data_IF_208939639144
#
_entry.id   IF_208939639144
#
_cell.length_a   1.000
_cell.length_b   1.000
_cell.length_c   1.000
_cell.angle_alpha   90.00
_cell.angle_beta   90.00
_cell.angle_gamma   90.00
#
_symmetry.space_group_name_H-M   'P 1'
#
loop_
_entity.id
_entity.type
_entity.pdbx_description
1 polymer ?
#
# COMPACT_ATOMS: atom_id res chain seq x y z
N UNK A 1 -5.28 -22.49 21.93
CA UNK A 1 -5.97 -22.28 20.86
C UNK A 1 -6.21 -22.38 19.14
N UNK A 2 -5.22 -22.69 18.87
CA UNK A 2 -5.08 -22.69 17.67
C UNK A 2 -6.06 -24.35 17.39
N UNK A 3 -5.65 -25.42 18.37
CA UNK A 3 -6.10 -26.99 17.99
C UNK A 3 -7.40 -26.70 17.99
N UNK A 4 -8.42 -26.05 19.08
CA UNK A 4 -9.60 -25.92 18.64
C UNK A 4 -10.19 -24.98 17.29
N UNK A 5 -9.83 -23.99 17.10
CA UNK A 5 -10.39 -23.01 16.14
C UNK A 5 -9.62 -24.48 14.28
N UNK A 6 -8.73 -25.17 14.72
CA UNK A 6 -8.30 -25.91 13.40
C UNK A 6 -9.90 -26.95 13.69
N UNK A 7 -9.96 -27.92 14.22
CA UNK A 7 -11.25 -28.25 14.19
C UNK A 7 -12.96 -28.06 13.86
N UNK A 8 -13.02 -26.73 14.11
CA UNK A 8 -13.99 -25.52 13.70
C UNK A 8 -13.77 -24.89 12.48
N UNK A 9 -12.36 -24.69 11.46
CA UNK A 9 -12.29 -24.70 10.71
C UNK A 9 -12.75 -25.58 9.48
N UNK A 10 -14.14 -25.49 8.79
CA UNK A 10 -15.02 -26.32 7.82
C UNK A 10 -13.96 -26.66 6.92
N UNK A 11 -13.64 -27.49 6.30
CA UNK A 11 -12.95 -28.19 4.95
C UNK A 11 -12.36 -26.83 3.73
N UNK A 12 -14.08 -26.19 3.56
CA UNK A 12 -14.10 -25.51 2.25
C UNK A 12 -13.67 -24.14 2.97
N UNK A 13 -13.17 -23.80 4.01
CA UNK A 13 -13.02 -22.52 4.31
C UNK A 13 -10.83 -22.50 4.27
N UNK A 14 -10.65 -24.00 5.01
CA UNK A 14 -9.64 -24.11 4.83
C UNK A 14 -8.75 -23.82 3.22
N UNK A 15 -9.43 -24.67 2.73
CA UNK A 15 -9.69 -24.89 1.39
C UNK A 15 -8.86 -23.49 0.38
N UNK A 16 -10.27 -22.48 0.66
CA UNK A 16 -10.69 -20.91 -0.02
C UNK A 16 -8.72 -20.42 0.86
N UNK A 17 -8.79 -20.52 1.97
CA UNK A 17 -7.65 -19.91 2.29
C UNK A 17 -6.20 -20.29 1.64
N UNK A 18 -6.30 -21.46 1.77
CA UNK A 18 -5.31 -22.00 0.96
C UNK A 18 -4.86 -21.80 -0.81
N UNK A 19 -6.09 -21.91 -1.87
CA UNK A 19 -6.13 -22.02 -2.95
C UNK A 19 -6.44 -20.79 -3.21
N UNK A 20 -7.40 -19.89 -2.32
CA UNK A 20 -8.08 -19.04 -3.84
C UNK A 20 -7.61 -17.44 -2.73
N UNK A 21 -7.83 -17.16 -1.17
CA UNK A 21 -7.50 -15.72 -0.42
C UNK A 21 -6.60 -14.97 -1.28
N UNK A 22 -5.25 -15.58 -1.35
CA UNK A 22 -4.10 -15.05 -2.07
C UNK A 22 -4.27 -15.02 -2.78
N UNK A 23 -5.30 -15.10 -4.18
CA UNK A 23 -4.78 -14.14 -5.29
C UNK A 23 -6.20 -13.26 -5.43
N UNK A 24 -7.00 -12.75 -4.32
CA UNK A 24 -7.66 -11.26 -3.92
C UNK A 24 -6.90 -10.34 -2.98
N UNK A 25 -6.37 -11.01 -1.99
CA UNK A 25 -5.33 -10.44 -1.11
C UNK A 25 -4.15 -10.58 -1.21
N UNK A 26 -3.35 -9.96 -1.21
CA UNK A 26 -1.99 -9.84 -1.77
C UNK A 26 -1.55 -9.61 -0.53
N UNK A 27 -0.75 -10.15 0.70
CA UNK A 27 0.52 -9.96 1.61
C UNK A 27 1.65 -9.71 0.93
N UNK A 28 2.12 -8.78 1.20
CA UNK A 28 3.83 -8.41 1.04
C UNK A 28 4.61 -8.37 2.01
N UNK A 29 5.78 -8.71 2.16
CA UNK A 29 6.69 -8.36 2.97
C UNK A 29 8.05 -8.88 1.97
N UNK A 30 9.53 -8.02 2.20
CA UNK A 30 10.02 -8.07 1.08
C UNK A 30 11.31 -9.16 1.60
N UNK A 31 11.16 -10.33 2.73
CA UNK A 31 11.75 -11.26 2.83
C UNK A 31 11.01 -12.56 2.67
N UNK A 32 9.46 -12.49 3.50
CA UNK A 32 9.12 -13.67 3.60
C UNK A 32 7.40 -13.73 2.50
N UNK A 33 6.93 -12.50 1.65
CA UNK A 33 6.24 -12.65 1.08
C UNK A 33 6.28 -12.36 -0.44
N UNK A 34 7.47 -11.57 -0.83
CA UNK A 34 7.39 -11.14 -2.39
C UNK A 34 6.58 -11.27 -3.13
N UNK A 35 6.23 -12.19 -3.49
CA UNK A 35 4.56 -13.21 -4.54
C UNK A 35 3.28 -12.69 -3.88
N UNK A 36 2.84 -11.94 -2.90
CA UNK A 36 1.74 -12.03 -2.54
C UNK A 36 1.60 -12.96 -1.50
N UNK A 37 2.21 -13.73 -1.25
CA UNK A 37 1.56 -15.00 -0.21
C UNK A 37 3.04 -15.01 0.78
N UNK A 38 2.76 -15.67 1.98
CA UNK A 38 3.73 -16.03 2.98
C UNK A 38 4.10 -17.45 2.61
N UNK A 39 4.89 -17.72 2.82
CA UNK A 39 5.09 -19.27 3.09
C UNK A 39 4.85 -19.88 4.44
N UNK A 40 4.62 -21.49 3.98
CA UNK A 40 4.14 -22.09 5.58
C UNK A 40 5.23 -22.13 6.23
N UNK A 41 6.44 -21.99 5.71
CA UNK A 41 8.30 -22.58 6.31
C UNK A 41 8.50 -21.56 7.17
N UNK A 42 8.37 -20.19 6.17
CA UNK A 42 8.60 -18.58 6.47
C UNK A 42 7.85 -18.34 7.87
N UNK A 43 6.52 -18.36 7.51
CA UNK A 43 5.51 -18.50 9.27
C UNK A 43 5.67 -19.33 10.16
N UNK A 44 6.72 -20.60 10.24
CA UNK A 44 6.70 -21.24 11.04
C UNK A 44 8.11 -20.19 11.55
N UNK A 45 9.07 -20.28 11.18
CA UNK A 45 10.49 -20.14 11.46
C UNK A 45 10.00 -18.63 12.26
N UNK A 46 9.20 -17.66 12.14
CA UNK A 46 8.92 -16.67 12.23
C UNK A 46 8.29 -16.58 13.98
N UNK A 47 7.24 -17.57 13.63
CA UNK A 47 6.34 -18.04 15.21
C UNK A 47 7.80 -18.67 16.18
N UNK A 48 8.86 -19.74 15.67
CA UNK A 48 9.59 -19.92 16.46
C UNK A 48 10.58 -19.41 17.47
N UNK A 49 11.05 -18.05 16.43
CA UNK A 49 11.45 -17.26 16.95
C UNK A 49 11.33 -15.83 17.74
N UNK A 50 9.82 -16.56 18.27
CA UNK A 50 8.88 -15.27 18.88
C UNK A 50 8.64 -14.50 18.34
N UNK A 51 9.06 -13.93 17.11
CA UNK A 51 8.53 -12.61 16.08
C UNK A 51 7.02 -11.91 16.22
N UNK A 52 6.45 -11.17 16.82
CA UNK A 52 5.16 -10.96 16.41
C UNK A 52 4.87 -10.22 15.05
N UNK A 53 3.67 -10.97 14.86
CA UNK A 53 3.66 -10.33 12.98
C UNK A 53 1.83 -9.74 13.13
N UNK A 54 2.84 -8.37 12.75
CA UNK A 54 1.62 -7.33 12.58
C UNK A 54 1.27 -7.67 10.82
N UNK A 55 -0.37 -7.26 11.01
CA UNK A 55 -0.95 -7.63 9.62
C UNK A 55 -1.35 -5.87 8.92
N UNK A 56 -0.80 -4.64 8.43
CA UNK A 56 -1.19 -3.93 7.90
C UNK A 56 -2.30 -4.12 7.03
N UNK A 57 -3.52 -3.21 6.95
CA UNK A 57 -4.30 -3.15 6.01
C UNK A 57 -4.47 -2.48 5.07
N UNK A 58 -4.88 -2.39 3.80
CA UNK A 58 -4.99 -1.22 2.64
C UNK A 58 -6.54 -0.91 2.66
N UNK A 59 -6.89 0.27 2.90
CA UNK A 59 -8.20 1.07 2.29
C UNK A 59 -9.27 0.38 2.13
N UNK A 60 -9.19 -0.51 1.45
CA UNK A 60 -10.31 -1.09 0.91
C UNK A 60 -10.69 -2.49 1.94
N UNK A 61 -9.72 -2.80 2.11
CA UNK A 61 -9.84 -4.26 3.16
C UNK A 61 -10.69 -3.48 4.95
N UNK A 62 -10.40 -2.63 5.23
CA UNK A 62 -10.81 -2.02 6.05
C UNK A 62 -12.06 -1.14 5.66
N UNK A 63 -12.30 -0.96 4.75
CA UNK A 63 -13.35 -0.33 4.14
C UNK A 63 -14.72 -1.16 4.32
N UNK A 64 -13.92 -2.58 4.12
CA UNK A 64 -15.16 -3.66 3.87
C UNK A 64 -15.64 -4.40 5.35
N UNK A 65 -14.55 -4.71 6.49
CA UNK A 65 -14.43 -4.92 7.54
C UNK A 65 -15.61 -3.72 8.16
N UNK A 66 -15.52 -2.54 8.00
CA UNK A 66 -15.84 -0.98 8.31
C UNK A 66 -17.92 -1.44 7.86
N UNK A 67 -17.76 -1.45 6.85
CA UNK A 67 -19.46 -1.71 6.32
C UNK A 67 -20.14 -3.37 6.97
N UNK A 68 -19.34 -4.34 7.08
CA UNK A 68 -20.31 -5.49 7.67
C UNK A 68 -20.31 -5.25 8.67
N UNK A 69 -19.71 -4.50 9.86
CA UNK A 69 -19.92 -3.83 11.11
C UNK A 69 -20.92 -3.09 11.49
N UNK A 70 -21.04 -2.13 10.53
CA UNK A 70 -22.07 -1.28 9.82
C UNK A 70 -23.45 -2.09 9.77
N UNK A 71 -23.55 -2.79 9.03
CA UNK A 71 -24.49 -3.45 8.70
C UNK A 71 -25.18 -5.01 9.34
N UNK A 72 -24.17 -5.03 10.36
CA UNK A 72 -24.37 -6.14 11.54
C UNK A 72 -24.27 -7.48 10.54
N UNK A 73 -23.74 -7.78 9.57
CA UNK A 73 -23.44 -8.93 9.01
C UNK A 73 -22.55 -9.01 7.63
N UNK A 74 -21.93 -9.86 7.18
CA UNK A 74 -21.18 -9.77 6.28
C UNK A 74 -21.54 -10.40 4.67
N UNK A 75 -22.14 -9.36 4.38
CA UNK A 75 -23.13 -10.36 2.98
C UNK A 75 -22.30 -9.76 1.51
N UNK A 76 -23.00 -9.67 0.32
CA UNK A 76 -22.12 -10.02 -0.83
C UNK A 76 -21.17 -10.28 -1.79
N UNK A 77 -20.34 -9.56 -2.38
CA UNK A 77 -19.36 -10.83 -3.31
C UNK A 77 -17.94 -10.67 -2.80
N UNK A 78 -17.93 -9.88 -1.87
CA UNK A 78 -16.66 -9.37 -1.33
C UNK A 78 -16.26 -10.65 0.43
N UNK A 79 -18.06 -11.39 0.80
CA UNK A 79 -17.76 -12.00 1.73
C UNK A 79 -17.14 -12.74 1.98
N UNK A 80 -16.63 -13.73 1.25
CA UNK A 80 -16.02 -15.16 1.39
C UNK A 80 -14.38 -14.49 1.71
N UNK A 81 -13.73 -13.01 0.44
CA UNK A 81 -12.76 -13.02 0.45
C UNK A 81 -12.86 -11.95 1.98
N UNK A 82 -13.44 -10.97 2.93
CA UNK A 82 -13.17 -10.67 3.97
C UNK A 82 -13.21 -11.64 5.37
N UNK A 83 -14.00 -12.29 5.20
CA UNK A 83 -14.22 -13.45 6.61
C UNK A 83 -12.93 -14.47 5.98
N UNK A 84 -12.61 -14.84 5.32
CA UNK A 84 -11.15 -15.71 4.92
C UNK A 84 -10.01 -15.18 5.39
N UNK A 85 -10.04 -13.88 4.71
CA UNK A 85 -8.93 -13.29 5.40
C UNK A 85 -8.81 -12.92 7.18
N UNK A 86 -10.23 -12.45 7.43
CA UNK A 86 -9.80 -12.87 9.19
C UNK A 86 -9.56 -13.70 9.90
N UNK A 87 -10.20 -15.14 9.04
CA UNK A 87 -9.96 -16.00 9.69
C UNK A 87 -8.54 -16.51 9.52
N UNK A 88 -7.89 -16.43 8.44
CA UNK A 88 -6.65 -15.99 8.35
C UNK A 88 -5.84 -15.79 9.47
N UNK A 89 -6.23 -14.33 9.91
CA UNK A 89 -5.40 -13.49 10.79
C UNK A 89 -5.68 -14.26 11.99
N UNK A 90 -6.75 -14.53 12.50
CA UNK A 90 -7.06 -14.95 13.90
C UNK A 90 -6.39 -16.53 14.23
N UNK A 91 -6.81 -16.94 12.83
CA UNK A 91 -6.14 -18.56 13.12
C UNK A 91 -4.52 -18.47 13.39
N UNK A 92 -3.87 -17.65 12.51
CA UNK A 92 -2.01 -17.48 13.04
C UNK A 92 -1.82 -17.03 14.34
N UNK A 93 -2.77 -15.55 14.97
CA UNK A 93 -2.21 -15.04 15.58
C UNK A 93 -1.79 -13.67 15.60
N UNK A 94 -2.42 -13.47 14.16
CA UNK A 94 -2.04 -12.17 13.83
C UNK A 94 -2.38 -10.79 14.57
N UNK A 95 -1.60 -10.15 14.55
CA UNK A 95 -2.38 -8.77 15.03
C UNK A 95 -2.71 -7.86 13.45
N UNK A 96 -4.01 -7.37 13.49
CA UNK A 96 -4.25 -6.63 12.23
C UNK A 96 -4.34 -5.09 12.50
N UNK A 97 -3.37 -4.70 12.25
CA UNK A 97 -3.43 -2.90 11.97
C UNK A 97 -3.68 -1.73 11.03
N UNK A 98 -4.78 -1.44 11.25
CA UNK A 98 -5.76 -0.67 10.73
C UNK A 98 -5.22 0.90 10.56
N UNK A 99 -4.30 1.19 11.29
CA UNK A 99 -3.92 2.71 11.32
C UNK A 99 -3.70 3.95 10.10
N UNK A 100 -2.73 2.87 8.84
CA UNK A 100 -2.30 3.41 8.07
C UNK A 100 -3.09 3.65 7.45
N UNK A 101 -4.65 2.41 7.55
CA UNK A 101 -5.25 2.57 6.20
C UNK A 101 -6.18 4.02 6.44
N UNK A 102 -6.62 3.49 7.12
CA UNK A 102 -7.13 4.95 7.90
C UNK A 102 -7.16 6.79 7.90
N UNK A 103 -5.39 6.75 8.27
CA UNK A 103 -4.65 7.51 8.03
C UNK A 103 -4.76 8.42 6.45
N UNK A 104 -5.03 7.41 5.44
CA UNK A 104 -5.48 8.11 3.80
C UNK A 104 -6.58 9.20 3.95
N UNK A 105 -7.56 8.50 4.69
CA UNK A 105 -8.50 9.01 4.47
C UNK A 105 -8.93 10.35 5.67
N UNK A 106 -7.71 10.98 6.41
CA UNK A 106 -7.71 12.06 6.77
C UNK A 106 -7.75 13.72 5.95
N UNK A 107 -7.37 13.76 4.60
CA UNK A 107 -7.35 14.13 3.59
C UNK A 107 -9.11 14.68 2.95
N UNK A 108 -10.03 13.26 3.05
CA UNK A 108 -11.20 13.32 2.20
C UNK A 108 -12.30 13.77 3.21
N UNK A 109 -11.94 12.73 4.53
CA UNK A 109 -12.84 12.66 5.47
C UNK A 109 -12.33 13.57 6.91
N UNK A 110 -11.34 14.20 7.41
CA UNK A 110 -10.57 14.64 8.40
C UNK A 110 -10.66 13.66 9.83
N UNK A 111 -10.12 14.07 10.59
CA UNK A 111 -9.44 13.21 12.01
C UNK A 111 -10.44 12.59 12.59
N UNK A 112 -11.68 13.38 12.84
CA UNK A 112 -12.56 12.55 13.47
C UNK A 112 -13.33 11.56 13.13
N UNK A 113 -13.55 11.40 11.16
CA UNK A 113 -13.94 10.86 10.31
C UNK A 113 -12.76 9.45 10.59
N UNK A 114 -11.30 9.53 10.96
CA UNK A 114 -10.89 8.05 10.94
C UNK A 114 -10.33 7.73 12.23
N UNK A 115 -11.09 8.38 13.47
CA UNK A 115 -11.46 7.91 14.76
C UNK A 115 -12.45 6.92 15.04
N UNK A 116 -13.39 7.57 14.56
CA UNK A 116 -14.71 6.77 13.95
C UNK A 116 -14.57 5.48 13.30
N UNK A 117 -13.38 5.87 12.23
CA UNK A 117 -13.11 4.33 11.79
C UNK A 117 -12.31 3.25 11.81
N UNK A 118 -11.85 3.76 13.12
CA UNK A 118 -11.05 2.86 13.96
C UNK A 118 -11.68 2.41 15.23
N UNK A 119 -12.37 3.28 16.05
CA UNK A 119 -13.67 2.78 16.87
C UNK A 119 -14.89 1.91 15.78
N UNK A 120 -15.20 1.62 14.92
CA UNK A 120 -15.81 0.28 14.40
C UNK A 120 -14.99 -1.00 14.41
N UNK A 121 -13.78 -0.38 13.70
CA UNK A 121 -12.95 -1.64 13.78
C UNK A 121 -12.35 -2.74 14.96
N UNK A 122 -12.31 -1.27 16.07
CA UNK A 122 -11.92 -1.81 17.46
C UNK A 122 -12.79 -2.62 17.96
N UNK A 123 -14.06 -2.05 17.57
CA UNK A 123 -15.73 -2.53 17.58
C UNK A 123 -15.77 -4.34 17.28
N UNK A 124 -14.97 -4.35 16.21
CA UNK A 124 -15.06 -5.84 15.17
C UNK A 124 -14.58 -6.91 16.03
N UNK A 125 -13.00 -6.36 16.16
CA UNK A 125 -12.32 -7.27 17.12
C UNK A 125 -12.77 -7.83 18.23
N UNK A 126 -13.19 -6.64 19.51
CA UNK A 126 -14.40 -7.17 20.90
C UNK A 126 -15.40 -7.71 20.88
N UNK A 127 -16.06 -7.45 19.72
CA UNK A 127 -17.25 -8.26 19.69
C UNK A 127 -17.95 -8.92 19.28
N UNK A 128 -17.17 -9.45 17.69
CA UNK A 128 -17.78 -10.35 17.07
C UNK A 128 -16.89 -11.73 16.95
N UNK A 129 -17.51 -12.61 17.60
CA UNK A 129 -16.62 -14.17 18.41
C UNK A 129 -16.44 -14.76 16.47
N UNK A 130 -15.26 -15.18 16.74
CA UNK A 130 -14.79 -15.97 14.86
C UNK A 130 -15.68 -17.33 14.79
N UNK A 131 -16.34 -17.76 15.42
CA UNK A 131 -17.73 -18.79 15.19
C UNK A 131 -18.28 -18.29 14.32
N UNK A 132 -18.89 -16.76 14.15
CA UNK A 132 -19.82 -15.99 13.52
C UNK A 132 -19.09 -15.33 12.35
N UNK A 133 -17.83 -15.57 12.74
CA UNK A 133 -16.88 -15.17 11.10
C UNK A 133 -17.31 -16.59 10.26
N UNK A 134 -16.82 -17.46 10.80
CA UNK A 134 -16.88 -19.22 10.23
C UNK A 134 -18.22 -19.36 9.64
N UNK A 135 -19.80 -18.91 10.17
CA UNK A 135 -21.08 -18.87 9.62
C UNK A 135 -21.01 -17.75 8.62
N UNK A 136 -20.79 -16.87 8.67
CA UNK A 136 -20.63 -16.26 7.88
C UNK A 136 -20.19 -16.66 6.51
N UNK A 137 -19.10 -16.98 6.19
CA UNK A 137 -18.10 -17.41 5.31
C UNK A 137 -18.70 -19.01 4.69
N UNK A 138 -19.83 -19.87 4.95
CA UNK A 138 -20.67 -20.67 4.45
C UNK A 138 -21.88 -20.32 4.31
N UNK A 139 -22.36 -19.21 5.03
CA UNK A 139 -24.10 -19.42 5.09
C UNK A 139 -24.19 -17.28 4.69
N UNK A 140 -25.50 -17.06 3.84
CA UNK A 140 -25.95 -15.83 3.89
C UNK A 140 -26.47 -15.48 5.36
N UNK A 141 -26.82 -14.33 5.60
CA UNK A 141 -27.71 -13.65 6.39
C UNK A 141 -27.31 -14.01 7.82
N UNK A 142 -26.32 -14.45 8.43
CA UNK A 142 -25.76 -14.41 9.77
C UNK A 142 -25.62 -13.37 10.29
N UNK A 143 -25.98 -12.77 11.49
CA UNK A 143 -26.37 -11.31 11.92
C UNK A 143 -25.73 -11.38 12.73
N UNK A 144 -25.06 -10.13 13.48
CA UNK A 144 -24.42 -9.95 14.67
C UNK A 144 -24.46 -8.49 15.11
N UNK A 145 -24.46 -8.41 16.46
CA UNK A 145 -24.98 -6.50 16.75
C UNK A 145 -23.36 -5.75 15.81
N UNK A 146 -24.62 -4.94 15.21
CA UNK A 146 -23.91 -4.00 14.21
C UNK A 146 -23.35 -2.59 15.63
N UNK A 147 -22.38 -1.87 14.76
CA UNK A 147 -22.78 -0.68 15.35
C UNK A 147 -22.59 0.53 14.10
N UNK A 148 -23.22 1.65 14.64
CA UNK A 148 -23.78 2.35 13.25
C UNK A 148 -22.34 3.66 13.56
N UNK A 149 -21.86 4.62 12.58
CA UNK A 149 -20.89 5.42 12.54
C UNK A 149 -21.36 6.54 13.60
N UNK A 150 -22.86 7.15 13.64
CA UNK A 150 -23.34 7.87 14.68
C UNK A 150 -23.23 7.60 16.09
N UNK A 151 -22.79 5.97 16.23
CA UNK A 151 -22.93 5.52 17.70
C UNK A 151 -21.15 5.65 18.03
N UNK A 152 -20.26 5.50 16.92
CA UNK A 152 -19.25 6.10 17.46
C UNK A 152 -18.71 7.35 18.35
N UNK A 153 -18.22 7.03 19.32
CA UNK A 153 -17.78 8.16 20.30
C UNK A 153 -16.42 8.10 19.92
N UNK A 154 -15.64 9.33 19.94
CA UNK A 154 -14.07 8.83 19.91
C UNK A 154 -14.40 9.95 21.08
N UNK A 155 -13.77 9.77 22.44
CA UNK A 155 -13.19 10.55 23.76
C UNK A 155 -12.19 11.04 23.59
N UNK A 156 -10.94 10.36 23.19
CA UNK A 156 -9.53 10.38 22.41
C UNK A 156 -9.62 10.55 21.00
N UNK A 157 -8.86 11.63 20.57
CA UNK A 157 -8.68 11.64 19.35
C UNK A 157 -7.15 11.33 18.76
N UNK A 158 -7.20 10.13 18.15
CA UNK A 158 -5.42 9.80 17.58
C UNK A 158 -5.58 10.94 16.31
N UNK A 159 -4.48 11.55 16.33
CA UNK A 159 -3.73 12.41 15.59
C UNK A 159 -3.01 11.75 14.44
N UNK A 160 -3.79 11.75 13.46
CA UNK A 160 -3.55 11.35 11.96
C UNK A 160 -3.28 12.21 10.97
N UNK A 161 -2.27 12.27 11.60
CA UNK A 161 -1.62 13.77 11.30
C UNK A 161 -0.62 13.73 9.72
N UNK A 162 -0.47 14.92 9.30
CA UNK A 162 0.03 14.74 7.39
C UNK A 162 1.80 14.45 7.77
N UNK A 163 2.38 15.26 9.12
CA UNK A 163 3.70 15.59 8.78
C UNK A 163 4.87 14.15 8.99
N UNK A 164 4.71 13.70 7.96
CA UNK A 164 5.47 12.55 7.32
C UNK A 164 6.33 12.92 6.04
N UNK A 165 8.26 12.77 6.48
CA UNK A 165 8.58 14.03 5.41
C UNK A 165 8.95 12.64 4.14
N UNK A 166 8.94 11.61 4.55
CA UNK A 166 8.88 9.89 3.26
C UNK A 166 7.56 10.42 2.91
N UNK A 167 6.38 10.58 3.11
CA UNK A 167 5.12 10.82 2.70
C UNK A 167 5.33 11.97 1.65
N UNK A 168 6.05 12.68 1.61
CA UNK A 168 5.96 14.36 1.39
C UNK A 168 6.53 13.91 0.07
N UNK A 169 7.83 13.70 0.25
CA UNK A 169 8.62 13.32 -1.27
C UNK A 169 7.81 12.55 -2.11
N UNK A 170 7.30 11.07 -1.63
CA UNK A 170 6.68 10.49 -2.44
C UNK A 170 5.50 11.26 -3.25
N UNK A 171 4.56 11.78 -2.42
CA UNK A 171 3.54 13.07 -2.31
C UNK A 171 4.04 13.95 -3.81
N UNK A 172 5.09 14.78 -3.77
CA UNK A 172 5.58 15.56 -4.79
C UNK A 172 6.12 14.97 -5.41
N UNK A 173 6.74 13.44 -5.34
CA UNK A 173 7.22 12.83 -6.91
C UNK A 173 5.66 12.30 -7.92
N UNK A 174 5.07 12.03 -7.46
CA UNK A 174 2.91 11.62 -8.21
C UNK A 174 3.10 13.09 -8.72
N UNK A 175 2.75 14.17 -7.79
CA UNK A 175 2.04 15.63 -8.30
C UNK A 175 3.34 15.67 -9.95
N UNK A 176 4.38 15.84 -9.74
CA UNK A 176 5.03 16.32 -10.46
C UNK A 176 5.17 15.26 -12.09
N UNK A 177 5.32 14.21 -11.60
CA UNK A 177 4.54 13.24 -12.77
C UNK A 177 3.70 13.42 -13.20
N UNK A 178 2.50 12.84 -12.89
CA UNK A 178 1.15 13.63 -13.64
C UNK A 178 1.10 14.50 -14.10
N UNK A 179 1.97 16.16 -13.56
CA UNK A 179 2.29 17.27 -14.41
C UNK A 179 2.88 17.27 -15.69
N UNK A 180 3.52 16.20 -15.64
CA UNK A 180 5.02 16.12 -16.50
C UNK A 180 3.99 15.09 -17.75
N UNK A 181 3.23 14.29 -17.14
CA UNK A 181 2.34 13.57 -17.94
C UNK A 181 1.36 14.70 -18.58
N UNK A 182 0.52 15.48 -18.21
CA UNK A 182 -0.26 16.07 -19.00
C UNK A 182 0.34 17.35 -19.72
N UNK A 183 1.69 17.81 -19.68
CA UNK A 183 2.76 19.03 -20.23
C UNK A 183 3.24 18.17 -21.46
N UNK A 184 3.70 16.93 -21.57
CA UNK A 184 4.70 16.35 -22.13
C UNK A 184 3.93 15.16 -23.32
N UNK A 185 4.57 15.71 -24.56
CA UNK A 185 3.56 14.78 -25.80
C UNK A 185 4.23 13.41 -25.64
N UNK A 186 5.89 13.31 -25.51
CA UNK A 186 6.29 12.20 -26.05
C UNK A 186 6.77 11.41 -25.07
N UNK A 187 6.93 10.25 -24.50
CA UNK A 187 7.67 9.34 -23.38
C UNK A 187 8.86 9.46 -23.31
N UNK A 188 9.32 10.02 -24.13
CA UNK A 188 11.10 10.53 -24.09
C UNK A 188 11.43 11.84 -23.27
N UNK A 189 10.61 12.79 -23.92
CA UNK A 189 10.05 13.93 -22.80
C UNK A 189 9.91 14.09 -21.30
N UNK A 190 8.87 12.77 -21.64
CA UNK A 190 8.49 12.69 -20.03
C UNK A 190 9.20 11.61 -19.23
N UNK A 191 10.38 11.26 -19.33
CA UNK A 191 11.42 10.31 -18.77
C UNK A 191 12.05 11.27 -18.29
N UNK A 192 12.91 12.02 -19.82
CA UNK A 192 13.91 13.22 -18.99
C UNK A 192 13.50 14.19 -18.35
N UNK A 193 12.32 14.69 -17.91
CA UNK A 193 11.61 15.57 -17.36
C UNK A 193 11.40 15.29 -15.92
N UNK A 194 10.95 14.11 -16.06
CA UNK A 194 10.49 13.64 -14.55
C UNK A 194 11.87 13.18 -14.14
N UNK A 195 12.39 12.64 -14.38
CA UNK A 195 13.70 11.75 -13.91
C UNK A 195 14.89 13.01 -13.47
N UNK A 196 15.34 14.08 -14.21
CA UNK A 196 16.25 14.78 -14.39
C UNK A 196 15.54 15.59 -12.87
N UNK A 197 14.72 16.01 -12.73
CA UNK A 197 14.00 16.65 -11.81
C UNK A 197 13.90 16.10 -10.46
N UNK A 198 13.53 14.60 -10.40
CA UNK A 198 13.52 13.72 -9.51
C UNK A 198 14.67 13.38 -8.67
N UNK A 199 16.28 13.40 -9.94
CA UNK A 199 16.93 13.27 -9.14
C UNK A 199 17.71 14.46 -8.54
N UNK A 200 17.60 15.69 -9.20
CA UNK A 200 17.83 16.83 -8.21
C UNK A 200 16.95 17.39 -6.84
N UNK A 201 15.72 16.81 -6.91
CA UNK A 201 15.24 17.76 -6.14
C UNK A 201 14.75 16.48 -4.68
N UNK A 202 14.56 15.83 -4.70
CA UNK A 202 13.84 14.18 -4.04
C UNK A 202 14.70 13.27 -3.41
N UNK A 203 14.62 12.33 -2.31
CA UNK A 203 15.22 11.12 -1.78
C UNK A 203 14.60 10.29 -2.48
N UNK A 204 15.62 9.16 -3.16
CA UNK A 204 15.26 8.47 -4.56
C UNK A 204 14.26 7.43 -3.33
N UNK A 205 13.53 7.07 -3.87
CA UNK A 205 12.35 5.41 -3.56
C UNK A 205 12.32 4.40 -4.77
N UNK A 206 12.86 3.35 -5.11
CA UNK A 206 12.72 2.50 -5.32
C UNK A 206 11.70 2.38 -6.29
N UNK A 207 10.44 2.23 -5.27
CA UNK A 207 8.84 2.31 -5.47
C UNK A 207 8.54 3.25 -6.39
N UNK A 208 8.71 5.03 -5.47
CA UNK A 208 8.58 5.53 -6.99
C UNK A 208 8.86 5.63 -8.20
N UNK A 209 10.35 5.11 -8.37
CA UNK A 209 11.32 4.53 -9.80
C UNK A 209 10.29 3.47 -10.45
N UNK A 210 9.64 2.53 -9.90
CA UNK A 210 9.29 1.09 -10.30
C UNK A 210 7.72 1.67 -10.91
N UNK A 211 7.21 2.39 -10.29
CA UNK A 211 5.53 2.85 -10.52
C UNK A 211 5.89 4.13 -11.89
N UNK A 212 6.55 4.75 -11.89
CA UNK A 212 6.67 5.71 -13.02
C UNK A 212 7.44 5.10 -14.23
N UNK A 213 8.64 3.67 -13.80
CA UNK A 213 8.80 3.17 -15.29
C UNK A 213 7.50 2.61 -15.60
N UNK A 214 6.48 1.52 -14.52
CA UNK A 214 5.30 0.83 -15.00
C UNK A 214 4.30 1.55 -16.05
N UNK A 215 4.09 3.01 -16.10
CA UNK A 215 3.27 4.36 -16.63
C UNK A 215 4.33 4.57 -17.85
N UNK A 216 5.32 4.74 -18.03
CA UNK A 216 6.05 5.15 -19.20
C UNK A 216 6.39 4.20 -19.99
N UNK A 217 6.25 2.62 -19.78
CA UNK A 217 5.93 1.48 -20.57
C UNK A 217 4.72 1.13 -20.97
N UNK A 218 3.91 1.42 -20.48
CA UNK A 218 2.61 1.10 -20.83
C UNK A 218 2.04 2.71 -21.77
N UNK A 219 3.34 3.46 -22.80
CA UNK A 219 2.84 3.98 -23.40
C UNK A 219 2.47 5.73 -22.97
N UNK A 220 2.45 5.69 -21.21
CA UNK A 220 2.29 6.54 -20.65
C UNK A 220 0.50 7.01 -20.66
N UNK A 221 0.20 6.24 -20.67
CA UNK A 221 -1.37 5.98 -20.26
C UNK A 221 -1.45 6.58 -18.75
N UNK A 222 -1.71 7.26 -18.65
CA UNK A 222 -2.04 8.59 -16.79
C UNK A 222 -2.97 7.25 -16.15
N UNK A 223 -2.59 7.20 -15.08
CA UNK A 223 -3.97 6.50 -13.67
C UNK A 223 -4.78 7.28 -14.11
N UNK A 224 -5.95 6.25 -13.84
CA UNK A 224 -7.50 6.34 -14.59
C UNK A 224 -8.06 7.56 -13.60
N UNK A 225 -7.43 8.07 -12.77
CA UNK A 225 -7.86 9.13 -11.64
C UNK A 225 -7.34 9.98 -12.09
N UNK A 226 -6.30 10.36 -12.68
CA UNK A 226 -5.57 11.43 -13.11
C UNK A 226 -6.31 12.02 -14.82
N UNK A 227 -6.92 11.34 -15.06
CA UNK A 227 -8.34 11.93 -16.18
C UNK A 227 -9.56 12.64 -15.57
N UNK A 228 -9.78 12.68 -14.59
CA UNK A 228 -10.45 13.84 -13.90
C UNK A 228 -9.93 14.58 -13.66
N UNK A 229 -9.85 15.63 -13.73
CA UNK A 229 -9.32 17.26 -13.17
C UNK A 229 -8.94 17.51 -11.63
N UNK A 230 -10.80 17.02 -11.39
CA UNK A 230 -11.31 17.31 -9.70
C UNK A 230 -11.12 16.29 -9.13
N UNK A 231 -10.48 14.92 -9.43
CA UNK A 231 -10.33 13.74 -8.35
C UNK A 231 -7.99 13.79 -8.23
N UNK A 232 -7.95 14.32 -9.65
CA UNK A 232 -6.06 14.67 -9.65
C UNK A 232 -5.58 14.58 -8.46
N UNK A 233 -5.92 15.13 -7.73
CA UNK A 233 -5.01 15.80 -6.70
C UNK A 233 -5.29 14.51 -5.44
N UNK A 234 -6.61 14.26 -5.29
CA UNK A 234 -6.64 12.76 -4.21
C UNK A 234 -6.35 11.75 -4.53
N UNK A 235 -6.29 11.47 -6.09
CA UNK A 235 -5.45 10.19 -6.66
C UNK A 235 -4.11 10.48 -6.11
N UNK A 236 -3.21 11.24 -6.88
CA UNK A 236 -2.14 11.39 -6.02
C UNK A 236 -2.15 11.42 -4.74
N UNK A 237 -2.47 12.16 -3.57
CA UNK A 237 -2.65 11.57 -2.53
C UNK A 237 -2.72 9.80 -2.27
N UNK A 238 -3.99 8.85 -2.19
CA UNK A 238 -3.97 7.94 -2.82
C UNK A 238 -2.89 6.93 -3.11
N UNK A 239 -2.29 7.02 -4.47
CA UNK A 239 -1.00 6.49 -4.93
C UNK A 239 0.16 7.06 -3.76
N UNK A 240 0.40 7.75 -3.08
CA UNK A 240 1.54 8.31 -2.69
C UNK A 240 1.66 7.28 -0.77
N UNK A 241 0.48 7.01 -0.80
CA UNK A 241 0.28 6.57 0.58
C UNK A 241 0.45 4.89 0.02
N UNK A 242 -0.54 4.56 -0.73
CA UNK A 242 -0.11 3.09 -1.22
C UNK A 242 1.81 2.60 -1.82
N UNK A 243 2.05 3.83 -2.21
CA UNK A 243 3.59 3.56 -1.96
C UNK A 243 4.76 3.82 -0.40
N UNK A 244 3.86 4.63 -0.25
CA UNK A 244 4.57 4.55 0.89
C UNK A 244 4.55 3.07 2.22
N UNK A 245 2.96 2.66 2.09
CA UNK A 245 2.80 1.42 2.80
C UNK A 245 3.55 0.33 2.71
N UNK A 246 4.37 0.59 1.19
CA UNK A 246 4.77 -0.75 1.19
C UNK A 246 6.31 -0.12 1.19
N UNK A 247 6.70 0.90 1.24
CA UNK A 247 7.75 1.18 1.98
C UNK A 247 8.12 0.97 3.42
N UNK A 248 7.04 1.69 4.40
CA UNK A 248 7.17 1.43 5.69
C UNK A 248 7.40 -0.13 5.86
N UNK A 249 7.01 -1.03 5.32
CA UNK A 249 6.90 -2.39 5.42
C UNK A 249 8.37 -3.33 5.59
N UNK A 250 9.65 -2.48 5.02
CA UNK A 250 10.82 -2.84 4.73
C UNK A 250 11.67 -2.71 6.03
N UNK A 251 12.14 -3.99 6.36
CA UNK A 251 13.07 -4.28 7.74
C UNK A 251 14.31 -3.45 7.77
N UNK A 252 14.51 -3.47 6.74
CA UNK A 252 15.97 -2.43 6.50
C UNK A 252 15.95 -1.26 6.77
N UNK A 253 14.68 -0.57 6.40
CA UNK A 253 14.14 0.83 6.83
C UNK A 253 13.79 1.21 8.68
N UNK A 254 13.13 0.17 9.20
CA UNK A 254 12.86 0.18 10.29
C UNK A 254 12.53 -1.71 11.05
N UNK A 255 13.88 -1.74 11.30
CA UNK A 255 14.75 -2.87 11.78
C UNK A 255 14.16 -2.92 13.35
N UNK A 256 13.16 -4.23 13.47
CA UNK A 256 12.98 -4.61 14.93
C UNK A 256 13.15 -5.77 15.11
N UNK A 257 13.30 -6.46 16.77
CA UNK A 257 13.74 -7.88 16.66
C UNK A 257 12.53 -8.11 17.55
N UNK A 258 11.77 -7.53 17.71
CA UNK A 258 10.19 -8.18 18.33
C UNK A 258 9.04 -8.18 17.22
N UNK A 259 8.97 -7.44 16.03
CA UNK A 259 7.82 -7.75 15.26
C UNK A 259 8.12 -7.64 13.89
N UNK A 260 7.42 -8.20 12.81
CA UNK A 260 7.76 -7.56 11.49
C UNK A 260 6.45 -6.85 10.84
N UNK A 261 6.36 -6.06 10.13
CA UNK A 261 5.15 -5.71 9.57
C UNK A 261 4.97 -6.55 8.35
N UNK A 262 3.35 -7.03 7.65
CA UNK A 262 2.78 -7.39 6.25
C UNK A 262 2.29 -6.10 5.93
N UNK A 263 1.75 -6.30 4.71
CA UNK A 263 0.78 -5.28 4.03
C UNK A 263 -0.09 -6.30 3.34
N UNK A 264 -1.02 -5.88 3.79
CA UNK A 264 -2.26 -6.60 3.15
C UNK A 264 -2.93 -5.87 2.15
N UNK A 265 -2.99 -6.29 1.15
CA UNK A 265 -3.89 -4.97 -0.35
C UNK A 265 -4.37 -5.85 -1.25
N UNK A 266 -5.73 -5.26 -2.02
CA UNK A 266 -6.22 -5.81 -2.98
C UNK A 266 -5.47 -5.43 -4.31
N UNK A 267 -4.96 -4.41 -4.39
CA UNK A 267 -4.17 -3.98 -5.61
C UNK A 267 -3.13 -4.34 -5.94
N UNK A 268 -3.40 -5.16 -7.06
CA UNK A 268 -2.54 -5.95 -7.99
C UNK A 268 -1.46 -4.56 -9.01
N UNK A 269 -1.60 -3.97 -9.01
CA UNK A 269 -0.51 -2.78 -9.27
C UNK A 269 0.41 -2.39 -8.36
N UNK A 270 0.40 -2.38 -7.07
CA UNK A 270 1.02 -2.36 -5.82
C UNK A 270 1.73 -3.41 -5.64
N UNK A 271 1.01 -4.97 -5.89
CA UNK A 271 1.67 -6.13 -5.39
C UNK A 271 2.88 -6.03 -6.68
N UNK A 272 2.45 -5.70 -8.30
CA UNK A 272 3.47 -5.80 -8.52
C UNK A 272 4.37 -4.86 -8.78
N UNK A 273 4.33 -3.72 -8.70
CA UNK A 273 5.55 -2.49 -8.27
C UNK A 273 6.32 -3.37 -6.79
N UNK A 274 5.94 -4.33 -6.06
CA UNK A 274 6.09 -4.50 -4.96
C UNK A 274 7.46 -5.37 -5.14
N UNK A 275 7.00 -6.54 -6.06
CA UNK A 275 7.54 -7.46 -6.47
C UNK A 275 8.73 -7.39 -7.50
N UNK A 276 8.62 -6.05 -7.92
CA UNK A 276 9.80 -5.59 -9.47
C UNK A 276 10.98 -5.15 -8.01
N UNK A 277 10.25 -4.18 -6.98
CA UNK A 277 11.65 -4.17 -6.03
C UNK A 277 11.90 -4.84 -5.27
N UNK A 278 11.53 -5.89 -4.47
CA UNK A 278 11.98 -7.06 -3.69
C UNK A 278 12.25 -8.44 -4.48
N UNK A 279 11.77 -8.77 -5.26
CA UNK A 279 12.39 -9.93 -6.31
C UNK A 279 14.11 -10.20 -6.62
N UNK A 280 14.90 -9.73 -5.50
CA UNK A 280 16.23 -9.17 -5.64
C UNK A 280 16.81 -10.96 -5.99
N UNK A 281 16.46 -11.90 -5.61
CA UNK A 281 16.98 -13.19 -5.69
C UNK A 281 16.75 -13.74 -7.17
N UNK A 282 16.45 -12.75 -8.05
CA UNK A 282 16.54 -12.37 -9.52
C UNK A 282 17.63 -11.96 -9.89
N UNK A 283 18.05 -10.91 -9.46
CA UNK A 283 19.03 -10.25 -9.88
C UNK A 283 20.33 -10.15 -9.28
N UNK A 284 21.67 -10.34 -9.83
CA UNK A 284 23.33 -10.41 -9.15
C UNK A 284 24.05 -9.20 -8.66
N UNK A 285 23.14 -8.51 -9.91
CA UNK A 285 23.66 -6.85 -9.40
C UNK A 285 23.03 -6.02 -10.25
N UNK A 286 23.38 -4.66 -9.94
CA UNK A 286 22.61 -3.62 -10.38
C UNK A 286 22.32 -3.70 -11.93
N UNK A 287 23.28 -4.05 -12.48
CA UNK A 287 22.67 -3.69 -14.07
C UNK A 287 21.64 -4.49 -14.67
N UNK A 288 21.50 -6.20 -13.58
CA UNK A 288 20.70 -7.02 -14.32
C UNK A 288 19.48 -6.41 -13.41
N UNK A 289 19.24 -5.70 -12.67
CA UNK A 289 18.31 -4.85 -11.64
C UNK A 289 17.74 -3.80 -12.73
N UNK A 290 18.47 -3.05 -12.97
CA UNK A 290 17.93 -1.95 -14.35
C UNK A 290 17.44 -2.86 -15.93
N UNK A 291 18.08 -3.74 -15.84
CA UNK A 291 17.67 -4.14 -17.21
C UNK A 291 16.05 -4.81 -16.90
N UNK A 292 15.30 -5.35 -15.69
CA UNK A 292 14.70 -6.06 -15.50
C UNK A 292 13.63 -4.83 -15.16
N UNK A 293 13.99 -3.73 -14.49
CA UNK A 293 13.08 -2.82 -14.27
C UNK A 293 12.31 -1.63 -15.71
N UNK A 294 13.47 -1.67 -16.78
CA UNK A 294 13.27 -1.26 -17.62
C UNK A 294 12.64 -2.03 -18.70
N UNK A 295 12.07 -3.39 -18.83
CA UNK A 295 11.79 -3.83 -19.38
C UNK A 295 10.99 -3.78 -20.09
N UNK A 296 9.76 -3.28 -20.06
CA UNK A 296 8.95 -3.43 -21.06
C UNK A 296 8.89 -2.06 -22.31
N UNK A 297 10.59 -1.08 -22.02
CA UNK A 297 10.69 -0.72 -22.88
C UNK A 297 11.46 -1.90 -24.46
N UNK A 298 11.19 -1.02 -25.12
CA UNK A 298 12.18 -1.58 -26.52
C UNK A 298 13.36 -1.43 -26.30
N UNK A 299 14.24 -2.52 -26.79
CA UNK A 299 15.97 -2.77 -26.52
C UNK A 299 16.45 -1.64 -27.05
N UNK A 300 16.29 -0.81 -27.88
CA UNK A 300 16.65 0.51 -28.31
C UNK A 300 16.77 1.21 -27.54
N UNK A 301 15.75 1.63 -26.67
CA UNK A 301 15.13 2.62 -25.90
C UNK A 301 15.51 2.22 -24.53
N UNK A 302 14.92 0.95 -23.88
CA UNK A 302 16.23 0.21 -22.85
C UNK A 302 17.20 0.33 -22.54
N UNK A 303 18.63 0.13 -23.72
CA UNK A 303 19.66 0.45 -23.64
C UNK A 303 19.84 2.47 -23.28
N UNK A 304 19.40 2.87 -24.05
CA UNK A 304 19.38 4.63 -23.58
C UNK A 304 18.87 5.08 -22.77
N UNK A 305 17.63 4.59 -22.21
CA UNK A 305 17.22 5.02 -20.77
C UNK A 305 17.97 4.21 -19.85
N UNK A 306 18.48 3.42 -19.45
CA UNK A 306 19.15 3.03 -18.56
C UNK A 306 20.96 3.42 -18.61
N UNK A 307 21.67 3.98 -19.61
CA UNK A 307 22.43 4.71 -19.92
C UNK A 307 22.64 6.14 -18.71
N UNK A 308 21.04 6.50 -19.46
CA UNK A 308 20.74 8.18 -18.95
C UNK A 308 20.28 7.87 -17.65
N UNK A 309 19.93 7.08 -16.88
CA UNK A 309 19.65 7.02 -15.59
C UNK A 309 20.79 6.87 -14.56
N UNK A 310 21.76 5.70 -15.28
CA UNK A 310 22.82 5.38 -14.66
C UNK A 310 23.54 7.01 -14.12
N UNK A 311 23.86 7.63 -15.52
CA UNK A 311 24.28 8.89 -15.70
C UNK A 311 23.68 9.82 -14.33
N UNK A 312 22.44 10.15 -14.72
CA UNK A 312 21.86 10.58 -13.65
C UNK A 312 22.26 10.64 -11.90
N UNK A 313 21.83 9.03 -11.92
CA UNK A 313 22.80 8.57 -10.78
C UNK A 313 23.83 8.55 -10.49
N UNK A 314 24.59 8.63 -11.14
CA UNK A 314 26.13 9.03 -10.78
C UNK A 314 26.15 10.28 -10.08
N UNK A 315 25.47 11.46 -10.83
CA UNK A 315 25.89 12.70 -10.47
C UNK A 315 25.01 13.28 -9.38
N UNK A 316 24.06 12.01 -9.13
CA UNK A 316 23.11 12.10 -8.04
C UNK A 316 23.74 12.49 -6.21
N UNK A 317 24.04 14.09 -5.94
CA UNK A 317 24.50 14.66 -4.78
C UNK A 317 23.32 14.69 -3.76
N UNK A 318 22.75 13.58 -3.44
CA UNK A 318 21.82 14.05 -2.00
C UNK A 318 21.86 15.38 -1.09
N UNK A 319 21.38 16.25 -1.63
CA UNK A 319 21.77 17.68 -0.49
C UNK A 319 20.74 17.75 0.67
N UNK A 320 19.66 16.48 0.34
CA UNK A 320 18.90 16.48 1.89
C UNK A 320 19.53 15.76 2.99
N UNK A 321 18.90 15.97 4.21
CA UNK A 321 19.67 15.47 5.34
C UNK A 321 18.64 15.42 6.72
N UNK A 322 18.66 14.57 7.57
CA UNK A 322 17.59 14.57 8.53
C UNK A 322 17.22 16.16 9.29
N UNK A 323 18.07 16.61 9.25
CA UNK A 323 17.51 18.18 9.68
C UNK A 323 16.70 19.32 8.91
N UNK A 324 16.94 18.82 7.43
CA UNK A 324 16.05 19.59 6.40
C UNK A 324 15.34 19.01 5.78
N UNK A 325 15.29 17.83 5.99
CA UNK A 325 14.21 16.49 4.98
C UNK A 325 12.95 17.07 5.20
N UNK A 326 12.14 17.06 6.68
CA UNK A 326 10.73 17.89 6.39
C UNK A 326 10.99 19.28 6.12
N UNK A 327 11.39 20.36 6.23
CA UNK A 327 11.21 22.02 5.43
C UNK A 327 11.23 21.51 3.51
N UNK A 328 12.33 20.77 3.69
CA UNK A 328 12.19 20.79 2.05
C UNK A 328 11.78 19.89 1.19
N UNK A 329 10.79 18.91 1.55
CA UNK A 329 9.87 17.91 1.43
C UNK A 329 8.30 18.91 1.67
N UNK A 330 8.29 19.77 2.33
CA UNK A 330 6.98 20.47 2.67
C UNK A 330 6.91 21.51 1.09
N UNK A 331 8.08 22.14 1.53
CA UNK A 331 8.34 23.26 0.24
C UNK A 331 7.82 22.59 -1.34
N UNK A 332 8.30 21.31 -1.46
CA UNK A 332 8.42 20.54 -2.74
C UNK A 332 6.62 20.35 -2.81
N UNK A 333 6.11 19.76 -1.89
CA UNK A 333 4.52 19.67 -2.27
C UNK A 333 3.98 20.67 -2.34
N UNK A 334 4.39 21.88 -1.55
CA UNK A 334 3.50 23.28 -1.89
C UNK A 334 3.98 23.32 -3.61
N UNK A 335 4.74 23.31 -3.95
CA UNK A 335 5.23 23.55 -5.29
C UNK A 335 4.17 22.97 -6.43
N UNK A 336 4.87 21.67 -6.30
CA UNK A 336 4.20 20.39 -7.00
C UNK A 336 2.77 21.04 -7.45
N UNK A 337 1.62 20.63 -5.95
CA UNK A 337 0.45 21.09 -5.88
C UNK A 337 0.66 21.93 -6.35
N UNK A 338 0.63 23.59 -6.21
CA UNK A 338 0.66 25.03 -6.96
C UNK A 338 0.50 25.03 -8.33
N UNK A 339 1.62 24.18 -8.74
CA UNK A 339 1.73 23.57 -10.28
C UNK A 339 0.69 22.73 -10.85
N UNK A 340 0.15 21.94 -10.32
CA UNK A 340 -0.78 20.98 -10.65
C UNK A 340 -2.72 21.63 -10.96
N UNK A 341 -2.38 22.30 -9.92
CA UNK A 341 -3.54 22.92 -9.72
C UNK A 341 -3.88 24.14 -10.36
N UNK A 342 -2.64 24.80 -11.22
CA UNK A 342 -2.63 25.97 -12.33
C UNK A 342 -2.94 25.23 -13.25
N UNK A 343 -2.34 23.98 -13.75
CA UNK A 343 -2.60 23.57 -14.87
C UNK A 343 -4.11 22.88 -15.14
N UNK A 344 -4.59 22.70 -14.15
CA UNK A 344 -6.19 22.12 -13.29
C UNK A 344 -7.05 22.82 -13.50
N UNK A 345 -6.83 24.49 -13.39
CA UNK A 345 -7.73 25.41 -13.57
C UNK A 345 -8.50 25.18 -12.27
N UNK A 346 -7.81 24.60 -10.92
CA UNK A 346 -8.42 24.61 -9.52
C UNK A 346 -8.13 25.64 -8.85
#
# INVERSE_FOLDING_TARGET
MEAVLDKNLGHGLRKYIEEELFTQIHILHPLYAVHGKIEQDSMKQLKRDGTKIIVTIDRNIISLLNTAVKKGTFDGANKKKITGFLMWTIRNDFEVNPYDSVREGVYRNGNISCNKEIELFNYFYDNVAPDVVIKSFYNDGIMFEGKTFEETSSEELLDFNRDNAGFNFIYAAILHFVYVIRTETTQEKRFYNFFEWYMEECIISEYVLAYVLLYLENKGAPPHNYLNDEETINGCINEAFDLLYIQEIDPRRYPSDKYTLFFATQDNLLSKIFEMVNDREKYSNIEEYLEVLFSGFSSKKRVEYINSFSIMLEKHTCKINEENAFSVSNMLVEIEERRLKSLLNL
#
